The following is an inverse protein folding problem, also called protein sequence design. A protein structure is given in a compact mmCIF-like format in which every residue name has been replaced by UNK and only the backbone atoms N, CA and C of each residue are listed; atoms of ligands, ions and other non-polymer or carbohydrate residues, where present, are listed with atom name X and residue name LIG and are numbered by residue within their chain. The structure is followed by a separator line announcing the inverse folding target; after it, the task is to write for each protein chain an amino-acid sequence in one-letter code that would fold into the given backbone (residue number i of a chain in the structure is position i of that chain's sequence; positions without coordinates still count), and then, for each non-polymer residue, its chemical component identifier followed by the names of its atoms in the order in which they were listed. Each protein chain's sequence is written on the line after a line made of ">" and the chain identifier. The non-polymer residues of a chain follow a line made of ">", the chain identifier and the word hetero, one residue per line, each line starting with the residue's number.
data_IF_111723467359
#
_entry.id   IF_111723467359
#
_cell.length_a   1.000
_cell.length_b   1.000
_cell.length_c   1.000
_cell.angle_alpha   90.00
_cell.angle_beta   90.00
_cell.angle_gamma   90.00
#
_symmetry.space_group_name_H-M   'P 1'
#
loop_
_entity.id
_entity.type
_entity.pdbx_description
1 polymer ?
#
# COMPACT_ATOMS: atom_id res chain seq x y z
N UNK A 1 19.79 15.26 -3.72
CA UNK A 1 18.37 15.78 -3.52
C UNK A 1 17.32 14.20 -4.13
N UNK A 2 17.12 13.07 -3.13
CA UNK A 2 16.42 12.61 -3.58
C UNK A 2 15.23 12.67 -4.57
N UNK A 3 14.81 11.22 -5.72
CA UNK A 3 13.89 12.22 -6.79
C UNK A 3 11.93 11.91 -5.81
N UNK A 4 11.26 12.76 -6.64
CA UNK A 4 10.31 12.81 -6.03
C UNK A 4 9.69 11.50 -5.32
N UNK A 5 9.88 10.72 -6.59
CA UNK A 5 9.46 9.31 -6.71
C UNK A 5 9.49 8.56 -5.81
N UNK A 6 10.47 8.83 -4.85
CA UNK A 6 11.09 7.68 -3.50
C UNK A 6 9.74 8.13 -2.52
N UNK A 7 8.77 9.21 -2.79
CA UNK A 7 7.87 9.56 -1.64
C UNK A 7 7.27 8.60 -1.57
N UNK A 8 6.49 8.87 -3.02
CA UNK A 8 5.76 7.79 -3.15
C UNK A 8 5.23 6.30 -3.55
N UNK A 9 6.79 6.10 -3.44
CA UNK A 9 6.99 4.55 -3.65
C UNK A 9 6.79 4.52 -2.15
N UNK A 10 7.22 5.00 -1.17
CA UNK A 10 7.58 5.11 0.55
C UNK A 10 5.58 4.94 0.68
N UNK A 11 4.55 5.92 0.27
CA UNK A 11 3.53 5.55 0.38
C UNK A 11 2.43 4.72 -0.05
N UNK A 12 3.32 3.73 -1.46
CA UNK A 12 2.75 2.87 -1.63
C UNK A 12 3.05 1.33 -0.99
N UNK A 13 4.30 1.30 -0.39
CA UNK A 13 4.97 0.30 0.84
C UNK A 13 3.93 -0.21 2.07
N UNK A 14 3.40 1.72 2.75
CA UNK A 14 2.80 1.56 3.63
C UNK A 14 1.58 0.98 3.58
N UNK A 15 0.77 1.34 2.26
CA UNK A 15 -0.57 1.33 1.98
C UNK A 15 -0.10 0.09 1.62
N UNK A 16 0.54 -0.86 1.38
CA UNK A 16 0.23 -2.43 1.04
C UNK A 16 0.26 -3.04 1.86
N UNK A 17 1.56 -2.51 2.61
CA UNK A 17 1.12 -3.15 4.80
C UNK A 17 -0.14 -3.02 5.60
N UNK A 18 -0.66 -1.96 5.39
CA UNK A 18 -2.11 -1.76 5.84
C UNK A 18 -2.85 -2.72 4.92
N UNK A 19 -3.22 -2.37 3.64
CA UNK A 19 -4.12 -3.50 2.73
C UNK A 19 -4.17 -4.95 3.25
N UNK A 20 -3.05 -5.61 3.34
CA UNK A 20 -2.10 -6.84 3.39
C UNK A 20 -2.93 -7.33 5.17
N UNK A 21 -2.73 -6.15 6.01
CA UNK A 21 -3.74 -6.13 7.91
C UNK A 21 -4.54 -6.10 7.56
N UNK A 22 -5.71 -5.95 6.27
CA UNK A 22 -6.91 -5.55 6.31
C UNK A 22 -7.44 -7.26 5.23
N UNK A 23 -6.61 -7.57 4.72
CA UNK A 23 -6.92 -8.85 4.28
C UNK A 23 -7.03 -10.26 5.18
N UNK A 24 -5.96 -9.93 6.25
CA UNK A 24 -6.00 -10.96 7.06
C UNK A 24 -6.91 -11.03 7.98
N UNK A 25 -7.09 -9.77 8.87
CA UNK A 25 -8.20 -9.28 9.64
C UNK A 25 -9.87 -8.54 8.91
N UNK A 26 -10.54 -9.07 8.19
CA UNK A 26 -11.81 -8.30 7.55
C UNK A 26 -12.88 -7.80 8.04
N UNK A 27 -12.41 -8.23 9.61
CA UNK A 27 -13.41 -7.29 10.38
C UNK A 27 -13.14 -6.03 11.23
N UNK A 28 -11.48 -5.63 10.98
CA UNK A 28 -10.79 -4.53 11.09
C UNK A 28 -11.61 -3.46 10.19
N UNK A 29 -11.83 -2.15 10.55
CA UNK A 29 -12.18 -1.14 10.57
C UNK A 29 -11.11 -0.32 9.51
N UNK A 30 -10.94 0.30 8.40
CA UNK A 30 -10.02 1.05 7.64
C UNK A 30 -9.01 1.79 8.87
N UNK A 31 -9.58 2.61 9.56
CA UNK A 31 -9.33 3.81 10.39
C UNK A 31 -8.64 3.17 11.49
N UNK A 32 -9.43 2.15 11.93
CA UNK A 32 -8.69 1.63 12.97
C UNK A 32 -7.20 0.99 12.75
N UNK A 33 -7.04 0.42 11.41
CA UNK A 33 -5.44 0.00 10.50
C UNK A 33 -4.49 1.08 10.87
N UNK A 34 -5.34 2.25 10.02
CA UNK A 34 -4.49 3.23 9.70
C UNK A 34 -4.20 3.69 11.06
N UNK A 35 -4.70 4.38 11.63
CA UNK A 35 -4.05 4.71 13.57
C UNK A 35 -3.47 3.57 14.13
N UNK A 36 -4.01 2.44 13.99
CA UNK A 36 -2.55 1.40 14.69
C UNK A 36 -0.99 1.67 14.01
N UNK A 37 -1.06 1.37 12.47
CA UNK A 37 -0.22 1.49 11.61
C UNK A 37 0.50 2.78 12.20
N UNK A 38 0.03 3.77 11.84
CA UNK A 38 0.79 4.80 12.04
C UNK A 38 1.77 4.81 13.65
N UNK A 39 0.81 4.26 14.44
CA UNK A 39 1.00 4.26 16.30
C UNK A 39 2.58 3.43 15.91
N UNK A 40 2.18 2.14 15.79
CA UNK A 40 3.59 1.39 15.47
C UNK A 40 4.82 1.45 14.16
N UNK A 41 4.25 2.12 13.51
CA UNK A 41 5.70 2.61 12.60
C UNK A 41 6.30 3.79 13.56
N UNK A 42 5.35 4.63 14.21
CA UNK A 42 6.35 5.81 15.33
C UNK A 42 7.17 4.73 16.46
N UNK A 43 6.80 3.67 17.01
CA UNK A 43 6.95 3.30 17.75
C UNK A 43 8.30 2.67 17.73
N UNK A 44 8.15 1.87 16.44
CA UNK A 44 9.36 1.34 15.91
C UNK A 44 10.89 2.16 15.82
N UNK A 45 10.35 3.72 15.15
CA UNK A 45 11.56 4.11 14.79
C UNK A 45 11.88 5.14 16.23
N UNK A 46 11.14 4.89 16.98
CA UNK A 46 11.72 5.78 18.14
C UNK A 46 12.34 4.57 18.62
N UNK A 47 11.77 3.30 19.27
CA UNK A 47 13.23 1.73 19.32
C UNK A 47 14.56 2.65 18.75
N UNK A 48 14.13 2.14 17.18
CA UNK A 48 15.38 2.50 16.13
C UNK A 48 16.65 3.94 16.87
N UNK A 49 16.00 4.43 16.77
CA UNK A 49 16.85 6.00 17.37
C UNK A 49 17.05 5.91 19.23
N UNK A 50 17.04 4.99 19.55
CA UNK A 50 17.01 5.09 21.14
C UNK A 50 16.03 5.98 21.69
N UNK A 51 14.85 6.35 21.49
CA UNK A 51 14.77 7.52 21.84
C UNK A 51 13.18 7.14 22.68
N UNK A 52 12.87 8.15 23.67
CA UNK A 52 11.97 7.69 24.24
C UNK A 52 10.91 8.98 23.89
N UNK A 53 9.45 8.69 24.39
CA UNK A 53 8.50 9.68 24.11
C UNK A 53 8.98 11.05 25.18
N UNK A 54 9.78 10.77 26.08
CA UNK A 54 10.03 12.03 27.09
C UNK A 54 10.86 12.90 26.21
N UNK A 55 11.72 12.01 25.11
CA UNK A 55 12.83 13.18 24.50
C UNK A 55 11.65 14.10 23.17
N UNK A 56 11.00 13.92 23.07
CA UNK A 56 10.07 14.78 22.11
C UNK A 56 9.81 16.20 22.67
N UNK A 57 9.87 17.20 21.58
CA UNK A 57 9.36 18.43 21.92
C UNK A 57 7.85 18.61 22.38
N UNK A 58 7.59 19.98 22.65
CA UNK A 58 5.95 20.22 22.80
C UNK A 58 5.54 19.97 21.56
N UNK A 59 6.24 20.46 20.72
CA UNK A 59 5.15 20.73 19.44
C UNK A 59 5.40 18.75 18.42
N UNK A 60 6.25 18.22 18.50
CA UNK A 60 5.90 16.77 18.52
C UNK A 60 5.13 15.88 19.26
N UNK A 61 5.08 16.08 20.35
CA UNK A 61 3.89 15.82 20.89
C UNK A 61 1.98 16.05 20.63
N UNK A 62 2.47 17.31 20.38
CA UNK A 62 1.10 17.59 19.95
C UNK A 62 0.71 17.05 18.47
N UNK A 63 1.54 16.41 17.50
CA UNK A 63 1.12 15.48 16.27
C UNK A 63 0.63 14.01 16.50
N UNK A 64 -0.12 13.78 16.03
CA UNK A 64 -0.28 12.14 15.85
C UNK A 64 0.93 11.68 15.11
N UNK A 65 0.86 10.31 15.26
CA UNK A 65 2.02 9.47 14.79
C UNK A 65 2.07 10.00 13.43
N UNK A 66 1.01 9.44 12.24
CA UNK A 66 1.24 9.53 10.92
C UNK A 66 1.95 11.37 10.45
N UNK A 67 1.53 11.81 11.43
CA UNK A 67 2.38 13.34 10.84
C UNK A 67 3.75 13.66 11.29
N UNK A 68 4.12 12.84 12.40
CA UNK A 68 5.59 12.56 12.57
C UNK A 68 6.56 11.60 12.08
N UNK A 69 5.82 11.08 11.20
CA UNK A 69 6.40 10.00 10.70
C UNK A 69 6.59 10.44 8.65
N UNK A 70 5.56 11.04 8.35
CA UNK A 70 5.50 11.37 7.20
C UNK A 70 5.14 13.35 6.84
N UNK A 71 5.45 13.90 5.90
CA UNK A 71 4.72 14.82 5.51
C UNK A 71 3.39 15.09 4.95
N UNK A 72 2.39 15.95 5.07
CA UNK A 72 1.08 16.11 4.83
C UNK A 72 1.05 15.20 3.76
N UNK A 73 1.35 15.00 2.48
CA UNK A 73 1.05 14.88 1.73
C UNK A 73 1.28 13.67 1.28
N UNK A 74 2.55 13.01 2.10
CA UNK A 74 2.53 11.49 1.58
C UNK A 74 1.80 11.03 2.52
N UNK A 75 1.48 11.37 3.78
CA UNK A 75 0.63 10.75 4.63
C UNK A 75 -1.15 10.35 3.88
N UNK A 76 -1.57 11.86 3.40
CA UNK A 76 -2.97 12.22 2.67
C UNK A 76 -2.70 11.03 1.80
N UNK A 77 -2.22 10.80 0.90
CA UNK A 77 -1.93 9.67 -0.13
C UNK A 77 -1.58 8.46 0.04
N UNK A 78 -0.87 8.41 0.76
CA UNK A 78 -1.21 6.84 1.61
C UNK A 78 -2.42 6.27 1.91
N UNK A 79 -3.26 6.90 2.72
CA UNK A 79 -4.47 7.06 3.05
C UNK A 79 -5.35 7.06 2.41
N UNK A 80 -5.32 7.93 1.04
CA UNK A 80 -6.30 8.06 0.36
C UNK A 80 -6.05 6.17 -0.35
N UNK A 81 -4.81 5.27 -0.86
CA UNK A 81 -4.65 4.46 -1.33
C UNK A 81 -5.61 3.30 -0.31
N UNK A 82 -5.22 3.42 0.70
CA UNK A 82 -5.72 2.36 1.76
C UNK A 82 -7.36 2.64 1.90
N UNK A 83 -7.51 3.96 1.91
CA UNK A 83 -9.11 3.83 2.13
C UNK A 83 -9.96 3.60 0.52
N UNK A 84 -9.37 4.07 -0.39
CA UNK A 84 -10.05 4.08 -2.05
C UNK A 84 -9.83 2.51 -1.86
N UNK A 85 -8.43 1.86 -1.80
CA UNK A 85 -8.78 0.22 -2.16
C UNK A 85 -9.86 -0.41 -1.09
N UNK A 86 -9.44 -0.35 -0.19
CA UNK A 86 -10.45 -1.04 0.70
C UNK A 86 -11.83 -1.12 0.95
N UNK A 87 -12.40 0.35 0.37
CA UNK A 87 -13.99 0.67 0.08
C UNK A 87 -14.20 0.17 -1.61
N UNK A 88 -13.31 -0.44 -2.14
CA UNK A 88 -13.79 -0.99 -3.86
C UNK A 88 -13.36 -2.30 -4.04
N UNK A 89 -13.17 -2.91 -2.68
CA UNK A 89 -12.63 -4.57 -3.06
C UNK A 89 -13.30 -5.21 -4.23
N UNK A 90 -14.28 -5.49 -4.00
CA UNK A 90 -15.38 -6.47 -4.41
C UNK A 90 -15.10 -5.85 -6.11
N UNK A 91 -15.59 -4.64 -6.61
CA UNK A 91 -15.68 -4.09 -7.77
C UNK A 91 -13.77 -4.30 -8.32
N UNK A 92 -12.94 -3.84 -7.72
CA UNK A 92 -11.46 -4.32 -7.91
C UNK A 92 -11.11 -5.79 -8.01
N UNK A 93 -11.73 -6.76 -7.44
CA UNK A 93 -11.35 -7.80 -7.84
C UNK A 93 -11.94 -8.68 -8.71
N UNK A 94 -13.17 -8.13 -9.20
CA UNK A 94 -13.92 -8.66 -10.19
C UNK A 94 -13.73 -7.93 -11.66
N UNK A 95 -13.05 -7.02 -11.65
CA UNK A 95 -12.25 -6.34 -12.88
C UNK A 95 -10.91 -7.18 -12.87
N UNK A 96 -10.14 -7.39 -12.18
CA UNK A 96 -8.72 -8.25 -11.96
C UNK A 96 -9.17 -9.40 -12.52
N UNK A 97 -10.21 -10.59 -12.04
CA UNK A 97 -10.26 -12.03 -12.06
C UNK A 97 -10.28 -12.29 -13.61
N UNK A 98 -10.60 -11.86 -14.53
CA UNK A 98 -10.59 -11.70 -15.76
C UNK A 98 -9.19 -12.11 -16.49
N UNK A 99 -8.04 -11.36 -15.76
CA UNK A 99 -6.66 -11.44 -15.97
C UNK A 99 -6.14 -12.59 -15.41
N UNK A 100 -6.65 -12.87 -14.64
CA UNK A 100 -5.53 -14.18 -13.25
C UNK A 100 -5.58 -15.49 -14.79
N UNK A 101 -5.13 -15.13 -15.50
CA UNK A 101 -5.72 -16.84 -15.63
C UNK A 101 -4.99 -17.95 -14.85
N UNK A 102 -5.71 -19.29 -15.31
CA UNK A 102 -5.27 -20.18 -14.55
C UNK A 102 -5.30 -20.52 -13.09
N UNK A 103 -5.36 -19.60 -12.46
CA UNK A 103 -5.73 -19.10 -10.96
C UNK A 103 -7.20 -18.61 -10.41
N UNK A 104 -7.21 -19.25 -8.99
CA UNK A 104 -8.52 -18.56 -8.46
C UNK A 104 -8.18 -17.20 -7.95
N UNK A 105 -8.45 -16.04 -8.02
CA UNK A 105 -8.39 -15.16 -7.11
C UNK A 105 -7.80 -15.21 -5.58
N UNK A 106 -8.57 -15.71 -5.12
CA UNK A 106 -8.78 -16.56 -3.50
C UNK A 106 -7.79 -17.26 -3.33
N UNK A 107 -6.94 -18.38 -4.10
CA UNK A 107 -5.73 -19.20 -4.33
C UNK A 107 -4.18 -18.09 -4.31
N UNK A 108 -4.45 -16.92 -4.62
CA UNK A 108 -3.38 -15.89 -4.90
C UNK A 108 -2.45 -15.94 -3.52
N UNK A 109 -1.44 -15.69 -3.75
CA UNK A 109 -0.28 -14.88 -2.35
C UNK A 109 -1.54 -13.81 -1.80
N UNK A 110 -0.75 -13.51 -1.13
CA UNK A 110 -2.43 -12.41 -0.10
C UNK A 110 -1.05 -11.40 -0.52
N UNK A 111 0.35 -10.98 -0.96
CA UNK A 111 0.61 -9.63 -1.60
C UNK A 111 0.77 -9.63 -3.22
N UNK A 112 0.18 -10.83 -3.78
CA UNK A 112 0.32 -10.60 -5.40
C UNK A 112 -1.32 -10.01 -5.29
N UNK A 113 -2.42 -10.70 -4.51
CA UNK A 113 -3.88 -10.01 -4.50
C UNK A 113 -3.44 -8.95 -4.06
N UNK A 114 -3.33 -8.10 -3.13
CA UNK A 114 -3.38 -7.15 -2.53
C UNK A 114 -2.22 -5.55 -3.15
N UNK A 115 -1.20 -6.24 -3.83
CA UNK A 115 -0.55 -5.47 -4.94
C UNK A 115 -1.36 -5.47 -6.45
N UNK A 116 -2.07 -6.28 -6.46
CA UNK A 116 -2.84 -6.42 -8.09
C UNK A 116 -4.14 -5.47 -7.56
N UNK A 117 -4.60 -5.15 -6.45
CA UNK A 117 -5.58 -4.50 -5.97
C UNK A 117 -5.75 -3.03 -5.88
N UNK A 118 -4.21 -2.76 -4.81
CA UNK A 118 -3.90 -1.47 -4.95
C UNK A 118 -3.33 -0.68 -6.54
N UNK A 119 -2.99 -1.68 -7.19
CA UNK A 119 -2.49 -1.13 -8.49
C UNK A 119 -3.57 -0.68 -9.31
N UNK A 120 -4.13 -1.28 -9.18
CA UNK A 120 -6.13 -1.38 -10.38
C UNK A 120 -6.52 -0.06 -10.08
N UNK A 121 -6.64 -0.46 -8.42
CA UNK A 121 -7.28 0.98 -7.61
C UNK A 121 -6.35 2.35 -8.09
N UNK A 122 -5.15 2.34 -8.23
CA UNK A 122 -4.76 3.86 -8.71
C UNK A 122 -4.74 3.74 -10.42
N UNK A 123 -4.74 2.53 -11.10
CA UNK A 123 -5.05 2.97 -12.66
C UNK A 123 -6.51 3.29 -13.05
N UNK A 124 -7.56 2.57 -12.66
CA UNK A 124 -8.85 2.88 -12.82
C UNK A 124 -9.53 4.41 -11.56
N UNK A 125 -9.13 4.25 -10.98
CA UNK A 125 -9.78 5.39 -9.73
C UNK A 125 -9.02 6.89 -9.91
N UNK A 126 -7.91 6.95 -9.71
CA UNK A 126 -6.51 7.58 -9.19
C UNK A 126 -6.01 8.62 -10.55
N UNK A 127 -6.69 7.52 -11.90
CA UNK A 127 -6.02 7.68 -13.39
C UNK A 127 -4.38 8.02 -13.20
N UNK A 128 -3.96 7.63 -12.47
CA UNK A 128 -2.20 7.79 -12.09
C UNK A 128 -1.43 6.45 -13.26
N UNK A 129 -0.85 6.91 -14.18
CA UNK A 129 -0.10 6.83 -15.46
C UNK A 129 0.14 5.08 -15.53
N UNK A 130 -0.13 4.01 -15.92
CA UNK A 130 -0.11 2.61 -15.96
C UNK A 130 0.97 2.70 -16.15
N UNK A 131 2.00 2.82 -16.89
CA UNK A 131 3.45 2.41 -17.67
C UNK A 131 4.54 2.43 -15.36
N UNK A 132 3.83 3.73 -14.66
CA UNK A 132 3.83 4.28 -13.31
C UNK A 132 3.90 2.80 -12.73
N UNK A 133 2.08 3.05 -12.11
CA UNK A 133 1.88 1.53 -11.15
C UNK A 133 2.41 0.29 -11.79
N UNK A 134 2.51 -0.03 -13.20
CA UNK A 134 2.73 -1.66 -13.35
C UNK A 134 4.32 -1.67 -12.72
N UNK A 135 5.33 -0.59 -12.70
CA UNK A 135 6.43 -0.54 -12.55
C UNK A 135 6.89 -0.47 -10.84
N UNK A 136 5.85 0.38 -10.57
CA UNK A 136 5.66 0.28 -8.81
C UNK A 136 4.73 -1.14 -8.31
N UNK A 137 3.89 -1.41 -8.66
CA UNK A 137 4.01 -2.63 -8.69
C UNK A 137 4.56 -4.03 -8.75
N UNK A 138 5.53 -3.96 -9.78
CA UNK A 138 6.48 -5.35 -9.84
C UNK A 138 7.47 -4.69 -8.38
N UNK A 139 8.09 -3.74 -8.16
CA UNK A 139 8.63 -3.60 -7.56
C UNK A 139 8.92 -4.10 -5.95
N UNK A 140 7.48 -3.45 -5.26
CA UNK A 140 6.47 -3.61 -3.92
C UNK A 140 6.36 -5.83 -4.24
N UNK A 141 5.96 -6.21 -5.06
CA UNK A 141 5.56 -7.49 -5.01
C UNK A 141 7.18 -8.20 -5.17
N UNK A 142 7.99 -7.66 -5.68
CA UNK A 142 9.48 -8.23 -5.70
C UNK A 142 9.88 -8.16 -4.26
N UNK A 143 9.78 -6.95 -3.59
CA UNK A 143 10.34 -6.88 -2.43
C UNK A 143 9.42 -7.03 -1.01
N UNK A 144 8.18 -7.36 -1.16
CA UNK A 144 7.27 -8.55 -0.34
C UNK A 144 7.42 -10.14 -0.69
N UNK A 145 7.18 -10.02 -1.37
CA UNK A 145 7.37 -11.50 -1.46
C UNK A 145 8.63 -12.36 -2.31
N UNK A 146 8.90 -12.03 -3.93
CA UNK A 146 10.20 -12.70 -4.45
C UNK A 146 9.89 -12.32 -5.88
N UNK A 147 10.85 -12.75 -6.81
CA UNK A 147 11.15 -12.34 -8.42
C UNK A 147 9.52 -12.79 -8.82
N UNK A 148 9.37 -14.57 -8.95
CA UNK A 148 8.14 -14.63 -9.25
C UNK A 148 6.85 -14.31 -9.80
N UNK A 149 6.07 -13.66 -7.95
CA UNK A 149 5.36 -12.54 -7.91
C UNK A 149 5.76 -11.38 -8.63
N UNK A 150 6.93 -10.95 -8.81
CA UNK A 150 7.03 -9.82 -9.89
C UNK A 150 6.47 -9.97 -11.28
N UNK A 151 6.99 -10.94 -11.99
CA UNK A 151 6.64 -11.36 -13.22
C UNK A 151 5.06 -11.86 -12.92
N UNK A 152 4.18 -12.37 -12.06
CA UNK A 152 3.00 -12.79 -12.26
C UNK A 152 2.04 -11.22 -12.34
N UNK A 153 2.54 -10.46 -11.03
CA UNK A 153 1.82 -8.92 -11.39
C UNK A 153 2.05 -8.13 -12.26
N UNK A 154 3.14 -8.34 -13.77
CA UNK A 154 3.32 -7.60 -14.47
C UNK A 154 2.44 -8.18 -15.74
N UNK A 155 2.34 -9.63 -15.54
CA UNK A 155 1.37 -9.98 -16.70
C UNK A 155 0.40 -9.90 -16.72
N UNK A 156 -0.33 -10.02 -15.44
CA UNK A 156 -1.75 -9.55 -14.99
C UNK A 156 -1.92 -8.04 -15.28
N UNK A 157 -1.20 -7.21 -15.09
CA UNK A 157 -1.21 -5.50 -14.74
C UNK A 157 -1.33 -5.14 -16.27
N UNK A 158 -0.39 -6.05 -17.29
CA UNK A 158 -0.55 -5.98 -18.60
C UNK A 158 -1.62 -5.63 -19.45
N UNK A 159 -2.19 -7.41 -19.14
CA UNK A 159 -3.21 -7.66 -19.53
C UNK A 159 -4.40 -7.10 -19.22
N UNK A 160 -4.65 -6.47 -18.22
CA UNK A 160 -5.69 -5.40 -17.47
C UNK A 160 -5.79 -3.91 -17.71
N UNK A 161 -4.52 -3.49 -18.26
CA UNK A 161 -4.31 -2.26 -18.85
C UNK A 161 -4.71 -2.05 -20.57
N UNK A 162 -4.05 -3.23 -21.17
CA UNK A 162 -4.55 -3.84 -22.33
C UNK A 162 -5.89 -3.76 -22.69
N UNK A 163 -7.05 -4.68 -21.48
CA UNK A 163 -8.20 -5.14 -21.93
C UNK A 163 -9.61 -4.49 -21.34
#
# INVERSE_FOLDING_TARGET
>A
MKPPTNRRHKAREWALQMIVQADLNPFAKPEMILAHFWEQQWSCRQEAAGKEDDDLDEMERALQPGERLASTGVREFTEQLVRGTLAQLDALDAQLVPFCEHWSFDRLGVIERCVLRLAAYEIRTLKTPAPVVINEAIELAKYFSNEEAGAFVNGVLDRFVRG
#
